data_IF_349470557139
#
_entry.id   IF_349470557139
#
_cell.length_a   1.000
_cell.length_b   1.000
_cell.length_c   1.000
_cell.angle_alpha   90.00
_cell.angle_beta   90.00
_cell.angle_gamma   90.00
#
_symmetry.space_group_name_H-M   'P 1'
#
loop_
_entity.id
_entity.type
_entity.pdbx_description
1 polymer ?
#
# COMPACT_ATOMS: atom_id res chain seq x y z
N UNK A 1 48.02 -18.22 27.18
CA UNK A 1 47.77 -19.25 26.63
C UNK A 1 45.97 -19.24 27.06
N UNK A 2 45.85 -19.48 28.34
CA UNK A 2 44.56 -19.28 28.63
C UNK A 2 43.63 -18.42 28.99
N UNK A 3 43.91 -17.06 29.47
CA UNK A 3 43.90 -15.73 28.78
C UNK A 3 43.13 -15.36 27.27
N UNK A 4 44.09 -15.91 26.02
CA UNK A 4 43.61 -15.78 25.30
C UNK A 4 42.74 -16.89 24.61
N UNK A 5 41.90 -17.99 25.48
CA UNK A 5 41.20 -18.94 25.55
C UNK A 5 40.17 -18.68 25.60
N UNK A 6 40.47 -17.87 26.48
CA UNK A 6 38.98 -17.24 27.37
C UNK A 6 38.25 -16.04 26.70
N UNK A 7 39.14 -15.30 25.85
CA UNK A 7 38.31 -14.24 25.07
C UNK A 7 37.65 -14.50 23.71
N UNK A 8 38.36 -15.61 23.47
CA UNK A 8 37.95 -16.42 22.18
C UNK A 8 36.94 -17.26 22.26
N UNK A 9 36.17 -18.03 23.51
CA UNK A 9 34.84 -18.31 24.01
C UNK A 9 34.15 -17.23 24.29
N UNK A 10 34.56 -15.88 24.56
CA UNK A 10 33.33 -14.77 24.96
C UNK A 10 33.16 -14.31 24.06
N UNK A 11 33.76 -14.37 22.84
CA UNK A 11 34.06 -13.39 21.23
C UNK A 11 33.15 -14.39 20.80
N UNK A 12 33.18 -16.13 20.46
CA UNK A 12 32.07 -16.58 20.20
C UNK A 12 30.73 -16.84 20.28
N UNK A 13 30.81 -17.03 21.81
CA UNK A 13 29.30 -16.46 22.95
C UNK A 13 28.58 -15.52 22.12
N UNK A 14 29.39 -14.00 22.13
CA UNK A 14 28.81 -13.34 21.59
C UNK A 14 28.04 -13.09 20.25
N UNK A 15 28.89 -13.54 19.45
CA UNK A 15 28.84 -14.08 18.03
C UNK A 15 27.09 -14.48 17.94
N UNK A 16 27.07 -16.11 19.11
CA UNK A 16 25.80 -16.79 18.53
C UNK A 16 24.79 -16.18 19.21
N UNK A 17 25.10 -15.02 20.45
CA UNK A 17 24.00 -14.14 20.92
C UNK A 17 23.40 -13.06 19.59
N UNK A 18 24.44 -12.63 19.37
CA UNK A 18 24.15 -11.51 18.29
C UNK A 18 23.38 -12.38 16.98
N UNK A 19 23.82 -13.50 16.58
CA UNK A 19 22.91 -13.98 15.79
C UNK A 19 21.49 -14.76 15.84
N UNK A 20 21.82 -15.18 17.41
CA UNK A 20 19.97 -15.19 17.63
C UNK A 20 19.69 -14.15 18.04
N UNK A 21 19.86 -12.77 18.48
CA UNK A 21 19.36 -11.53 18.30
C UNK A 21 18.82 -10.75 17.05
N UNK A 22 19.81 -11.00 16.07
CA UNK A 22 19.59 -10.58 14.78
C UNK A 22 18.56 -11.79 13.65
N UNK A 23 18.19 -13.09 14.51
CA UNK A 23 17.08 -13.73 14.25
C UNK A 23 15.97 -13.18 15.19
N UNK A 24 15.42 -11.94 14.95
CA UNK A 24 14.22 -11.24 15.65
C UNK A 24 13.37 -11.87 14.06
N UNK A 25 13.23 -12.99 13.76
CA UNK A 25 12.37 -13.39 13.04
C UNK A 25 11.19 -13.86 13.69
N UNK A 26 9.95 -13.81 14.14
CA UNK A 26 8.79 -13.95 14.32
C UNK A 26 8.86 -15.57 15.06
N UNK A 27 9.30 -15.23 16.05
CA UNK A 27 9.71 -16.69 17.15
C UNK A 27 8.33 -17.09 18.09
N UNK A 28 7.18 -15.85 17.89
CA UNK A 28 6.23 -15.71 18.57
C UNK A 28 5.26 -16.37 17.33
N UNK A 29 5.47 -16.76 16.54
CA UNK A 29 4.85 -17.34 15.35
C UNK A 29 4.66 -18.78 15.28
N UNK A 30 5.74 -19.16 16.18
CA UNK A 30 6.45 -20.64 16.50
C UNK A 30 5.47 -21.60 17.88
N UNK A 31 5.00 -20.77 18.82
CA UNK A 31 5.07 -21.05 20.13
C UNK A 31 3.01 -20.96 20.06
N UNK A 32 2.75 -20.39 19.26
CA UNK A 32 1.21 -20.14 19.00
C UNK A 32 0.84 -21.72 18.58
N UNK A 33 1.03 -22.45 18.93
CA UNK A 33 -0.27 -23.99 18.67
C UNK A 33 -1.72 -23.56 19.41
N UNK A 34 -2.54 -22.71 18.76
CA UNK A 34 -3.38 -23.41 17.91
C UNK A 34 -3.66 -22.50 16.02
N UNK A 35 -2.68 -23.70 15.16
CA UNK A 35 -3.22 -23.38 14.15
C UNK A 35 -4.23 -23.65 13.74
N UNK A 36 -5.72 -23.59 14.60
CA UNK A 36 -6.80 -23.73 13.61
C UNK A 36 -7.46 -22.46 13.66
N UNK A 37 -7.31 -22.18 12.11
CA UNK A 37 -8.14 -21.95 11.31
C UNK A 37 -9.63 -21.64 11.74
N UNK A 38 -9.88 -20.61 12.32
CA UNK A 38 -11.81 -20.54 13.26
C UNK A 38 -12.36 -20.30 11.65
N UNK A 39 -12.49 -21.09 10.65
CA UNK A 39 -13.18 -21.03 9.29
C UNK A 39 -14.19 -21.94 9.49
N UNK A 40 -15.88 -21.89 9.65
CA UNK A 40 -16.72 -23.26 8.99
C UNK A 40 -17.37 -22.43 7.81
N UNK A 41 -17.76 -23.06 7.26
CA UNK A 41 -18.28 -23.11 6.10
C UNK A 41 -19.86 -22.66 6.00
N UNK A 42 -20.36 -22.01 5.54
CA UNK A 42 -21.53 -21.65 5.15
C UNK A 42 -22.72 -21.50 4.32
N UNK A 43 -23.45 -21.41 3.80
CA UNK A 43 -24.50 -21.09 2.46
C UNK A 43 -24.01 -19.88 2.28
N UNK A 44 -23.87 -19.33 0.40
CA UNK A 44 -23.85 -18.50 -0.51
C UNK A 44 -24.53 -17.56 -0.08
N UNK A 45 -26.04 -18.00 -0.04
CA UNK A 45 -27.11 -17.05 -0.39
C UNK A 45 -27.97 -17.46 0.62
N UNK A 46 -28.67 -16.50 1.05
CA UNK A 46 -30.01 -16.51 1.74
C UNK A 46 -31.29 -17.64 1.24
N UNK A 47 -32.04 -17.39 1.99
CA UNK A 47 -33.44 -18.48 1.71
C UNK A 47 -34.04 -17.44 0.18
N UNK A 48 -34.27 -16.15 0.74
CA UNK A 48 -34.78 -15.23 -0.12
C UNK A 48 -33.69 -14.97 -1.50
N UNK A 49 -32.85 -14.94 -1.65
CA UNK A 49 -31.69 -15.07 -2.57
C UNK A 49 -31.58 -16.40 -3.37
N UNK A 50 -31.77 -17.32 -2.93
CA UNK A 50 -32.20 -18.57 -3.12
C UNK A 50 -33.00 -19.05 -4.22
N UNK A 51 -34.46 -18.35 -3.68
CA UNK A 51 -35.56 -18.15 -4.36
C UNK A 51 -35.31 -17.46 -5.71
N UNK A 52 -35.11 -16.48 -5.28
CA UNK A 52 -35.01 -15.27 -6.20
C UNK A 52 -34.04 -16.05 -7.19
N UNK A 53 -32.57 -16.32 -7.66
CA UNK A 53 -32.03 -17.00 -8.22
C UNK A 53 -32.76 -17.98 -8.91
N UNK A 54 -33.17 -18.95 -8.23
CA UNK A 54 -33.88 -20.52 -9.44
C UNK A 54 -34.99 -19.63 -10.69
N UNK A 55 -35.66 -18.06 -9.76
CA UNK A 55 -36.77 -17.95 -10.99
C UNK A 55 -35.82 -17.10 -11.64
N UNK A 56 -34.53 -16.49 -11.38
CA UNK A 56 -34.02 -15.85 -13.00
C UNK A 56 -33.63 -17.04 -13.42
N UNK A 57 -32.78 -17.69 -13.54
CA UNK A 57 -32.38 -18.76 -14.03
C UNK A 57 -33.58 -19.59 -14.80
N UNK A 58 -34.81 -19.99 -14.38
CA UNK A 58 -36.07 -20.23 -14.74
C UNK A 58 -36.39 -19.26 -16.11
N UNK A 59 -36.40 -18.35 -15.79
CA UNK A 59 -36.97 -16.81 -16.49
C UNK A 59 -36.12 -16.76 -17.54
N UNK A 60 -34.96 -16.92 -17.75
CA UNK A 60 -33.51 -16.05 -18.41
C UNK A 60 -33.01 -17.62 -19.32
N UNK A 61 -33.75 -18.16 -19.69
CA UNK A 61 -32.33 -20.36 -19.64
C UNK A 61 -31.22 -19.59 -20.91
N UNK A 62 -31.75 -18.37 -21.69
CA UNK A 62 -30.91 -18.09 -22.55
C UNK A 62 -29.04 -17.12 -21.97
N UNK A 63 -29.78 -16.96 -20.46
CA UNK A 63 -28.80 -15.81 -20.23
C UNK A 63 -27.59 -16.47 -18.96
N UNK A 64 -26.34 -16.10 -18.64
CA UNK A 64 -26.11 -16.96 -17.54
C UNK A 64 -26.12 -15.54 -16.07
N UNK A 65 -26.49 -16.44 -15.12
CA UNK A 65 -26.76 -15.68 -13.53
C UNK A 65 -25.42 -16.13 -13.05
N UNK A 66 -24.62 -15.35 -12.48
CA UNK A 66 -23.91 -15.11 -11.33
C UNK A 66 -24.02 -14.47 -10.18
N UNK A 67 -23.87 -15.42 -8.87
CA UNK A 67 -24.42 -14.86 -7.63
C UNK A 67 -23.50 -14.84 -6.64
N UNK A 68 -23.30 -13.70 -5.98
CA UNK A 68 -22.45 -13.04 -5.37
C UNK A 68 -21.44 -12.93 -5.48
N UNK A 69 -21.43 -12.03 -6.75
CA UNK A 69 -20.17 -11.49 -7.53
C UNK A 69 -19.39 -10.16 -6.89
N UNK A 70 -17.92 -10.39 -6.67
CA UNK A 70 -17.42 -9.23 -6.27
C UNK A 70 -17.07 -7.83 -7.12
N UNK A 71 -17.24 -6.90 -7.15
CA UNK A 71 -17.32 -5.78 -7.91
C UNK A 71 -15.88 -5.80 -8.77
N UNK A 72 -14.76 -5.97 -7.60
CA UNK A 72 -13.50 -6.22 -8.70
C UNK A 72 -13.24 -6.98 -9.47
N UNK A 73 -14.45 -8.12 -9.76
CA UNK A 73 -13.97 -9.16 -10.67
C UNK A 73 -14.41 -9.07 -11.79
N UNK A 74 -15.46 -7.48 -12.33
CA UNK A 74 -15.73 -7.22 -13.07
C UNK A 74 -15.80 -5.34 -13.46
N UNK A 75 -15.51 -5.70 -12.50
CA UNK A 75 -15.38 -3.61 -12.66
C UNK A 75 -13.44 -3.47 -12.18
N UNK A 76 -12.81 -2.52 -13.57
CA UNK A 76 -11.35 -2.63 -13.12
C UNK A 76 -11.23 -1.10 -12.84
N UNK A 77 -10.27 -0.30 -12.03
CA UNK A 77 -10.06 1.16 -12.08
C UNK A 77 -8.99 1.13 -13.62
N UNK A 78 -9.71 2.56 -14.29
CA UNK A 78 -8.90 2.93 -15.25
C UNK A 78 -7.44 3.45 -15.03
N UNK A 79 -5.99 2.85 -15.03
CA UNK A 79 -5.19 2.92 -14.71
C UNK A 79 -4.31 4.87 -15.32
N UNK A 80 -5.00 4.70 -17.12
CA UNK A 80 -4.54 5.94 -17.78
C UNK A 80 -5.31 6.98 -16.96
N UNK A 81 -6.64 7.02 -16.43
CA UNK A 81 -7.17 8.13 -16.04
C UNK A 81 -6.77 8.48 -14.38
N UNK A 82 -6.16 7.63 -13.80
CA UNK A 82 -5.79 7.82 -12.36
C UNK A 82 -4.58 8.01 -12.22
N UNK A 83 -3.27 8.44 -14.10
CA UNK A 83 -2.24 8.25 -13.41
C UNK A 83 -1.44 7.80 -12.89
N UNK A 84 -1.74 6.50 -12.52
CA UNK A 84 -0.97 4.95 -11.72
C UNK A 84 -1.08 5.37 -10.68
N UNK A 85 -1.61 6.79 -9.60
CA UNK A 85 -1.86 7.48 -8.34
C UNK A 85 -3.12 6.84 -7.97
N UNK A 86 -2.86 6.87 -6.64
CA UNK A 86 -4.25 6.22 -5.95
C UNK A 86 -4.91 5.33 -6.47
N UNK A 87 -4.51 4.29 -7.38
CA UNK A 87 -5.31 3.08 -7.26
C UNK A 87 -5.82 2.27 -6.57
N UNK A 88 -5.38 2.06 -5.39
CA UNK A 88 -5.58 1.45 -4.02
C UNK A 88 -6.99 2.34 -3.47
N UNK A 89 -6.85 3.45 -3.79
CA UNK A 89 -8.05 4.44 -3.18
C UNK A 89 -9.65 3.83 -4.02
N UNK A 90 -9.10 3.58 -5.05
CA UNK A 90 -10.11 3.52 -6.14
C UNK A 90 -10.61 2.25 -6.10
N UNK A 91 -9.77 1.31 -5.80
CA UNK A 91 -9.69 -0.15 -6.10
C UNK A 91 -10.60 -1.28 -4.67
N UNK A 92 -9.69 -0.27 -3.49
CA UNK A 92 -10.27 -0.83 -2.33
C UNK A 92 -11.92 -0.93 -2.25
N UNK A 93 -13.00 -0.16 -2.37
CA UNK A 93 -14.17 0.14 -2.61
C UNK A 93 -14.76 -0.80 -2.91
N UNK A 94 -14.46 -1.59 -4.28
CA UNK A 94 -15.03 -2.09 -5.11
C UNK A 94 -14.70 -3.85 -4.94
N UNK A 95 -13.20 -3.89 -3.98
CA UNK A 95 -12.94 -5.08 -3.53
C UNK A 95 -13.97 -5.88 -2.53
N UNK A 96 -14.58 -4.74 -1.87
CA UNK A 96 -15.11 -4.73 -0.32
C UNK A 96 -16.82 -5.06 -0.74
N UNK A 97 -17.19 -4.86 -1.81
CA UNK A 97 -18.70 -5.14 -1.80
C UNK A 97 -18.91 -5.80 -3.33
N UNK A 98 -19.77 -6.94 -3.21
CA UNK A 98 -20.48 -7.68 -4.26
C UNK A 98 -21.88 -6.90 -4.41
N UNK A 99 -21.98 -7.66 -5.58
CA UNK A 99 -23.51 -7.10 -6.63
C UNK A 99 -24.08 -8.76 -6.49
N UNK A 100 -25.36 -9.28 -5.79
CA UNK A 100 -26.18 -10.53 -5.55
C UNK A 100 -26.04 -10.84 -6.85
N UNK A 101 -26.67 -10.33 -8.03
CA UNK A 101 -26.73 -11.12 -8.91
C UNK A 101 -25.99 -10.37 -10.13
N UNK A 102 -25.38 -11.11 -11.33
CA UNK A 102 -24.86 -10.45 -12.45
C UNK A 102 -25.33 -11.19 -13.62
N UNK A 103 -26.30 -10.67 -14.59
CA UNK A 103 -26.91 -11.39 -15.91
C UNK A 103 -26.05 -11.23 -16.88
N UNK A 104 -24.87 -12.19 -17.73
CA UNK A 104 -24.57 -12.32 -18.73
C UNK A 104 -25.14 -12.91 -19.58
N UNK A 105 -24.48 -12.45 -21.02
CA UNK A 105 -24.84 -13.33 -22.27
C UNK A 105 -23.84 -14.73 -22.02
N UNK A 106 -24.12 -15.93 -22.95
CA UNK A 106 -23.48 -17.08 -23.03
C UNK A 106 -21.72 -16.49 -23.04
N UNK A 107 -21.25 -15.53 -23.77
CA UNK A 107 -20.03 -15.37 -23.87
C UNK A 107 -19.46 -14.19 -22.65
N UNK A 108 -20.27 -13.87 -21.56
CA UNK A 108 -19.73 -13.34 -20.08
C UNK A 108 -19.95 -12.00 -20.07
N UNK A 109 -20.27 -11.25 -21.47
CA UNK A 109 -20.93 -9.97 -21.78
C UNK A 109 -21.90 -9.59 -20.61
N UNK A 110 -21.45 -8.31 -19.88
CA UNK A 110 -22.54 -8.15 -18.49
C UNK A 110 -23.65 -7.55 -19.44
N UNK A 111 -24.98 -8.14 -18.61
CA UNK A 111 -26.14 -7.63 -19.56
C UNK A 111 -26.77 -6.52 -18.28
N UNK A 112 -27.11 -7.06 -17.11
CA UNK A 112 -27.01 -6.50 -15.96
C UNK A 112 -26.53 -6.58 -14.64
N UNK A 113 -26.26 -5.52 -13.16
CA UNK A 113 -25.98 -6.22 -12.33
C UNK A 113 -27.66 -6.13 -11.43
N UNK A 114 -27.79 -6.67 -10.59
CA UNK A 114 -29.16 -7.13 -9.88
C UNK A 114 -28.76 -7.58 -8.26
N UNK A 115 -29.58 -6.13 -7.31
CA UNK A 115 -29.60 -6.56 -5.95
C UNK A 115 -30.78 -7.03 -5.42
N UNK A 116 -31.43 -7.60 -4.50
CA UNK A 116 -32.56 -7.87 -4.12
C UNK A 116 -32.65 -7.36 -2.32
N UNK A 117 -32.86 -6.22 -2.26
CA UNK A 117 -33.12 -5.42 -1.27
C UNK A 117 -34.23 -5.86 -0.20
N UNK A 118 -33.59 -5.74 1.07
CA UNK A 118 -34.58 -6.12 2.55
C UNK A 118 -35.63 -4.64 2.89
N UNK A 119 -36.06 -4.33 3.29
CA UNK A 119 -37.07 -3.10 3.79
C UNK A 119 -36.40 -2.35 4.90
N UNK A 120 -34.84 -3.49 5.26
CA UNK A 120 -33.98 -2.52 6.38
C UNK A 120 -32.65 -1.81 6.20
N UNK A 121 -33.36 -0.46 5.46
CA UNK A 121 -31.99 0.17 5.81
C UNK A 121 -32.26 1.78 5.74
N UNK A 122 -32.47 1.70 6.66
CA UNK A 122 -32.25 3.36 7.79
C UNK A 122 -31.72 4.30 8.12
N UNK A 123 -30.25 3.19 7.79
CA UNK A 123 -28.83 3.76 8.56
C UNK A 123 -28.56 4.72 7.18
N UNK A 124 -28.03 5.62 8.10
CA UNK A 124 -27.33 6.71 7.29
C UNK A 124 -26.07 5.88 6.21
N UNK A 125 -25.23 5.13 6.87
CA UNK A 125 -24.04 4.67 7.05
C UNK A 125 -24.13 3.34 5.48
N UNK A 126 -25.53 2.56 5.62
CA UNK A 126 -25.92 2.07 4.54
C UNK A 126 -26.21 2.33 3.43
N UNK A 127 -26.76 3.96 3.09
CA UNK A 127 -27.26 4.66 2.13
C UNK A 127 -25.84 5.39 1.20
N UNK A 128 -24.87 5.59 2.23
CA UNK A 128 -23.93 6.03 1.64
C UNK A 128 -22.92 5.09 0.74
N UNK A 129 -23.01 3.95 1.66
CA UNK A 129 -22.25 2.56 0.73
C UNK A 129 -23.48 2.08 -0.56
N UNK A 130 -24.38 2.35 -0.48
CA UNK A 130 -25.19 2.07 -1.74
C UNK A 130 -25.25 2.84 -2.92
N UNK A 131 -24.83 4.40 -2.40
CA UNK A 131 -24.42 4.81 -3.64
C UNK A 131 -23.16 4.81 -3.82
N UNK A 132 -22.11 4.52 -3.30
CA UNK A 132 -20.81 4.54 -3.87
C UNK A 132 -21.33 3.56 -5.17
N UNK A 133 -21.86 2.59 -4.17
CA UNK A 133 -22.21 1.30 -5.40
C UNK A 133 -22.58 1.90 -6.76
N UNK A 134 -23.78 2.24 -6.53
CA UNK A 134 -24.55 2.72 -7.56
C UNK A 134 -23.25 3.41 -8.41
N UNK A 135 -22.86 4.67 -8.40
CA UNK A 135 -22.01 5.76 -8.59
C UNK A 135 -20.76 4.98 -9.61
N UNK A 136 -20.74 3.39 -8.91
CA UNK A 136 -19.26 2.64 -9.39
C UNK A 136 -19.96 2.16 -10.97
N UNK A 137 -20.85 1.47 -10.74
CA UNK A 137 -21.40 0.64 -11.43
C UNK A 137 -22.41 1.50 -12.90
N UNK A 138 -22.66 3.11 -12.55
CA UNK A 138 -23.01 4.11 -13.34
C UNK A 138 -21.80 4.45 -13.93
N UNK A 139 -20.59 4.86 -13.36
CA UNK A 139 -19.50 5.05 -14.46
C UNK A 139 -18.65 4.25 -15.38
N UNK A 140 -19.05 2.55 -15.16
CA UNK A 140 -18.79 1.80 -15.91
C UNK A 140 -19.57 1.42 -16.69
N UNK A 141 -20.79 2.09 -16.64
CA UNK A 141 -21.70 1.89 -17.50
C UNK A 141 -23.29 0.58 -17.14
N UNK A 142 -22.63 0.05 -16.40
CA UNK A 142 -23.56 -1.15 -16.24
C UNK A 142 -24.28 -0.90 -15.31
N UNK A 143 -25.50 -1.53 -16.13
CA UNK A 143 -27.01 -1.22 -15.40
C UNK A 143 -26.91 -2.24 -14.34
N UNK A 144 -27.57 -1.37 -13.29
CA UNK A 144 -27.95 -2.02 -11.95
C UNK A 144 -29.44 -1.83 -12.10
N UNK A 145 -30.04 -3.37 -11.65
CA UNK A 145 -31.46 -3.30 -11.48
C UNK A 145 -31.95 -3.97 -9.69
N UNK A 146 -32.66 -2.96 -9.46
CA UNK A 146 -33.08 -3.38 -7.61
C UNK A 146 -34.19 -3.64 -7.26
N UNK A 147 -34.58 -5.14 -7.18
CA UNK A 147 -35.64 -5.38 -6.33
C UNK A 147 -36.13 -5.58 -5.03
N UNK A 148 -37.03 -5.08 -4.62
CA UNK A 148 -37.71 -5.43 -3.08
C UNK A 148 -37.89 -6.98 -2.84
N UNK A 149 -37.53 -7.52 -1.87
CA UNK A 149 -37.58 -9.23 -1.64
C UNK A 149 -39.27 -9.33 -1.20
N UNK A 150 -39.91 -8.47 -0.84
CA UNK A 150 -41.04 -8.50 -0.68
C UNK A 150 -41.98 -8.48 -1.99
N UNK A 151 -41.79 -7.64 -2.50
CA UNK A 151 -42.37 -7.55 -3.73
C UNK A 151 -41.45 -8.13 -5.03
N UNK A 152 -40.93 -9.34 -5.28
CA UNK A 152 -40.58 -10.16 -5.74
C UNK A 152 -40.97 -10.19 -6.93
N UNK A 153 -40.07 -9.55 -8.38
CA UNK A 153 -40.74 -9.65 -9.50
C UNK A 153 -40.88 -10.91 -10.15
N UNK A 154 -42.09 -10.68 -11.24
CA UNK A 154 -42.52 -11.81 -11.47
C UNK A 154 -41.99 -12.53 -13.20
N UNK A 155 -41.40 -13.05 -13.40
CA UNK A 155 -41.22 -14.00 -14.56
C UNK A 155 -41.05 -12.74 -16.13
N UNK A 156 -42.36 -12.07 -15.98
CA UNK A 156 -42.79 -10.93 -17.03
C UNK A 156 -42.14 -9.71 -17.20
N UNK A 157 -42.07 -9.49 -15.77
CA UNK A 157 -41.64 -8.13 -15.20
C UNK A 157 -39.96 -8.24 -14.96
N UNK A 158 -39.74 -9.63 -14.92
CA UNK A 158 -37.78 -9.45 -15.08
C UNK A 158 -37.14 -9.45 -16.61
N UNK A 159 -38.28 -10.25 -17.16
CA UNK A 159 -37.88 -9.92 -19.33
C UNK A 159 -38.09 -8.23 -19.30
N UNK A 160 -38.81 -7.75 -19.52
CA UNK A 160 -39.36 -6.12 -19.48
C UNK A 160 -38.16 -5.56 -19.09
N UNK A 161 -37.88 -5.50 -17.66
CA UNK A 161 -36.83 -4.65 -17.18
C UNK A 161 -35.30 -5.07 -18.09
N UNK A 162 -35.07 -6.06 -18.48
CA UNK A 162 -33.65 -7.03 -19.17
C UNK A 162 -33.53 -6.28 -20.68
N UNK A 163 -35.10 -6.51 -21.47
CA UNK A 163 -35.05 -6.44 -22.90
C UNK A 163 -34.59 -4.89 -23.14
N UNK A 164 -34.80 -3.98 -21.84
CA UNK A 164 -34.41 -2.69 -22.51
C UNK A 164 -32.50 -2.45 -22.65
N UNK A 165 -31.98 -2.97 -22.04
CA UNK A 165 -30.45 -3.21 -21.74
C UNK A 165 -30.11 -4.25 -23.16
N UNK A 166 -31.04 -5.74 -23.70
CA UNK A 166 -30.26 -6.16 -24.39
C UNK A 166 -29.97 -5.58 -25.59
N UNK A 167 -31.60 -4.49 -25.83
CA UNK A 167 -31.69 -3.56 -27.01
C UNK A 167 -30.54 -2.40 -27.22
N UNK A 168 -29.83 -2.46 -26.39
CA UNK A 168 -29.19 -0.76 -26.49
C UNK A 168 -27.66 -1.48 -26.65
N UNK A 169 -27.28 -2.59 -26.50
CA UNK A 169 -25.81 -3.09 -26.89
C UNK A 169 -25.83 -3.44 -28.16
N UNK A 170 -26.68 -4.17 -28.75
CA UNK A 170 -26.18 -4.22 -30.26
C UNK A 170 -25.69 -3.44 -31.18
N UNK A 171 -25.93 -2.10 -30.82
CA UNK A 171 -25.50 -1.32 -31.73
C UNK A 171 -23.86 -0.54 -30.82
N UNK A 172 -23.53 -1.08 -29.39
CA UNK A 172 -22.56 -0.58 -29.11
C UNK A 172 -21.48 -1.20 -28.83
N UNK A 173 -21.61 -2.98 -29.04
CA UNK A 173 -20.24 -3.87 -29.34
C UNK A 173 -19.67 -3.96 -30.26
N UNK A 174 -20.08 -3.32 -31.43
CA UNK A 174 -19.28 -3.24 -32.31
C UNK A 174 -17.84 -1.49 -32.17
N UNK A 175 -17.93 -0.94 -31.43
CA UNK A 175 -16.73 -0.02 -30.62
C UNK A 175 -15.78 -0.23 -29.37
N UNK A 176 -16.23 -1.26 -29.09
CA UNK A 176 -15.39 -2.15 -28.00
C UNK A 176 -14.34 -2.53 -28.03
N UNK A 177 -14.25 -3.47 -29.43
CA UNK A 177 -13.22 -4.43 -29.79
C UNK A 177 -11.92 -3.87 -29.87
N UNK A 178 -11.56 -2.36 -29.82
CA UNK A 178 -10.28 -2.16 -29.84
C UNK A 178 -9.88 -1.94 -28.51
N UNK A 179 -10.63 -2.36 -27.31
CA UNK A 179 -10.16 -2.09 -25.73
C UNK A 179 -9.38 -3.86 -25.36
N UNK A 180 -9.80 -4.42 -26.19
CA UNK A 180 -8.76 -6.04 -26.27
C UNK A 180 -7.83 -6.19 -26.91
N UNK A 181 -6.85 -5.26 -26.64
CA UNK A 181 -5.49 -5.46 -26.82
C UNK A 181 -4.94 -5.81 -25.66
N UNK A 182 -4.67 -7.68 -25.31
CA UNK A 182 -4.57 -7.83 -24.54
C UNK A 182 -3.19 -7.29 -23.33
N UNK A 183 -3.69 -7.23 -22.17
CA UNK A 183 -2.89 -6.63 -21.35
C UNK A 183 -2.15 -7.76 -20.56
N UNK A 184 -1.70 -8.69 -20.21
CA UNK A 184 -1.27 -10.04 -19.93
C UNK A 184 0.21 -10.21 -20.26
N UNK A 185 0.49 -9.71 -21.57
CA UNK A 185 1.84 -10.01 -22.23
C UNK A 185 2.52 -8.61 -21.39
N UNK A 186 1.87 -7.46 -21.05
CA UNK A 186 2.85 -6.50 -20.63
C UNK A 186 3.29 -6.57 -18.56
N UNK A 187 2.18 -7.47 -18.55
CA UNK A 187 2.34 -7.97 -16.82
C UNK A 187 3.66 -8.25 -17.14
N UNK A 188 3.35 -9.92 -17.86
CA UNK A 188 4.96 -10.79 -17.99
C UNK A 188 5.72 -10.39 -17.90
N UNK A 189 5.87 -9.48 -18.90
CA UNK A 189 7.04 -8.86 -19.30
C UNK A 189 7.87 -8.08 -18.18
N UNK A 190 6.50 -7.24 -17.36
CA UNK A 190 7.35 -6.58 -16.14
C UNK A 190 8.02 -7.37 -14.92
N UNK A 191 7.27 -8.78 -14.53
CA UNK A 191 7.86 -9.13 -14.10
C UNK A 191 9.19 -10.22 -14.43
N UNK A 192 8.95 -10.55 -15.53
CA UNK A 192 10.54 -11.38 -15.89
C UNK A 192 11.87 -10.20 -16.04
N UNK A 193 11.63 -8.77 -16.08
CA UNK A 193 12.17 -7.58 -16.01
C UNK A 193 12.79 -7.43 -14.97
N UNK A 194 11.93 -7.91 -13.89
CA UNK A 194 12.42 -7.20 -12.58
C UNK A 194 12.59 -8.85 -12.04
N UNK A 195 12.47 -10.07 -11.98
CA UNK A 195 13.29 -11.41 -11.94
C UNK A 195 14.57 -11.46 -12.46
N UNK A 196 14.73 -10.51 -13.56
CA UNK A 196 16.06 -10.68 -14.08
C UNK A 196 17.11 -9.51 -13.72
N UNK A 197 16.79 -8.57 -13.13
CA UNK A 197 17.33 -7.44 -12.18
C UNK A 197 17.65 -8.41 -10.73
N UNK A 198 16.77 -8.76 -10.31
CA UNK A 198 17.26 -9.57 -9.34
C UNK A 198 18.41 -10.72 -9.16
N UNK A 199 18.89 -11.60 -10.23
CA UNK A 199 19.17 -12.59 -10.93
C UNK A 199 20.33 -11.91 -10.78
N UNK A 200 20.13 -10.59 -11.90
CA UNK A 200 21.68 -10.06 -12.38
C UNK A 200 22.80 -9.48 -10.60
N UNK A 201 21.57 -8.86 -10.25
CA UNK A 201 22.54 -8.50 -8.53
C UNK A 201 23.38 -9.64 -7.63
N UNK A 202 22.42 -10.58 -7.51
CA UNK A 202 22.67 -11.66 -7.00
C UNK A 202 24.21 -11.99 -7.65
N UNK A 203 24.14 -12.68 -9.08
CA UNK A 203 25.80 -13.18 -9.39
C UNK A 203 26.65 -11.74 -9.31
N UNK A 204 26.55 -10.72 -9.76
CA UNK A 204 27.57 -9.77 -9.53
C UNK A 204 28.17 -9.55 -7.95
N UNK A 205 27.20 -9.65 -6.84
CA UNK A 205 27.33 -9.65 -5.79
C UNK A 205 27.85 -11.66 -5.36
N UNK A 206 27.89 -12.50 -5.73
CA UNK A 206 29.18 -13.65 -5.45
C UNK A 206 30.62 -13.49 -6.29
N UNK A 207 30.54 -12.66 -7.62
CA UNK A 207 31.45 -12.49 -8.05
C UNK A 207 32.87 -11.29 -7.33
N UNK A 208 31.50 -10.34 -6.30
CA UNK A 208 32.85 -9.46 -5.52
C UNK A 208 33.07 -10.13 -4.27
N UNK A 209 32.09 -11.13 -3.95
CA UNK A 209 32.52 -11.71 -2.75
C UNK A 209 34.15 -12.66 -3.11
N UNK A 210 34.39 -13.33 -4.56
CA UNK A 210 35.09 -13.83 -4.69
C UNK A 210 36.37 -13.48 -5.16
N UNK A 211 36.38 -12.20 -5.74
CA UNK A 211 37.20 -11.48 -5.69
C UNK A 211 37.74 -10.91 -4.30
N UNK A 212 36.96 -10.75 -3.64
CA UNK A 212 37.74 -10.49 -1.77
C UNK A 212 38.69 -11.49 -1.76
N UNK A 213 37.67 -12.84 -1.70
CA UNK A 213 38.89 -13.86 -1.15
C UNK A 213 39.50 -14.35 -1.71
N UNK A 214 39.80 -13.99 -3.19
CA UNK A 214 40.78 -14.22 -3.90
C UNK A 214 41.50 -13.02 -3.80
N UNK A 215 41.70 -11.92 -3.31
CA UNK A 215 42.38 -10.78 -3.63
C UNK A 215 43.27 -10.88 -2.14
N UNK A 216 42.26 -11.53 -0.66
CA UNK A 216 42.55 -12.06 0.83
C UNK A 216 43.50 -12.88 0.58
N UNK A 217 43.71 -14.41 -0.27
CA UNK A 217 44.19 -15.55 -0.51
C UNK A 217 45.75 -14.62 -1.26
N UNK A 218 45.73 -13.80 -2.06
CA UNK A 218 46.70 -13.77 -2.41
C UNK A 218 48.05 -12.30 -1.89
N UNK A 219 46.95 -11.78 -0.66
CA UNK A 219 47.67 -10.42 0.43
C UNK A 219 48.20 -11.46 1.26
N UNK A 220 47.99 -12.88 1.53
CA UNK A 220 48.38 -13.46 2.89
C UNK A 220 49.29 -14.49 2.16
N UNK A 221 49.50 -14.85 0.62
CA UNK A 221 50.75 -15.71 0.16
C UNK A 221 51.96 -14.43 0.46
N UNK A 222 51.88 -13.12 -0.17
CA UNK A 222 52.63 -12.23 -0.50
C UNK A 222 53.18 -12.11 0.97
N UNK A 223 52.43 -12.31 1.95
CA UNK A 223 52.90 -11.99 3.85
C UNK A 223 53.54 -13.38 4.04
N UNK A 224 52.96 -14.36 3.85
CA UNK A 224 53.69 -15.35 3.73
C UNK A 224 55.14 -15.73 3.29
N UNK A 225 55.09 -15.45 2.36
CA UNK A 225 56.28 -15.01 1.25
C UNK A 225 57.01 -13.97 2.44
N UNK A 226 56.96 -13.30 2.40
CA UNK A 226 57.95 -12.24 2.66
C UNK A 226 58.15 -12.30 4.23
N UNK A 227 57.62 -12.87 5.25
CA UNK A 227 58.06 -13.90 6.13
C UNK A 227 58.94 -14.61 6.22
N UNK A 228 59.12 -15.83 5.51
CA UNK A 228 59.69 -16.93 5.03
C UNK A 228 60.90 -15.95 4.60
N UNK A 229 60.98 -14.79 3.66
CA UNK A 229 62.75 -14.39 3.19
C UNK A 229 63.39 -13.53 4.26
N UNK A 230 62.25 -13.03 5.11
CA UNK A 230 62.74 -12.16 6.37
C UNK A 230 63.47 -13.01 7.71
N UNK A 231 62.99 -14.44 8.08
CA UNK A 231 63.34 -15.35 8.42
C UNK A 231 64.26 -15.98 7.78
N UNK A 232 65.26 -15.57 7.03
CA UNK A 232 66.25 -16.03 6.53
C UNK A 232 67.48 -14.90 6.64
N UNK A 233 67.12 -13.82 6.36
CA UNK A 233 67.64 -12.41 6.70
C UNK A 233 68.01 -12.03 8.13
N UNK A 234 67.08 -12.40 8.37
CA UNK A 234 67.38 -12.05 10.29
C UNK A 234 68.25 -12.88 10.92
N UNK A 235 69.05 -13.94 10.26
CA UNK A 235 70.52 -14.64 10.79
C UNK A 235 70.92 -13.57 10.22
N UNK A 236 71.62 -12.87 9.63
CA UNK A 236 72.53 -12.04 9.18
C UNK A 236 72.81 -10.64 9.17
N UNK A 237 71.84 -10.30 9.92
CA UNK A 237 71.69 -8.93 10.99
C UNK A 237 71.50 -8.96 12.23
N UNK A 238 72.52 -9.45 12.76
CA UNK A 238 72.53 -9.67 14.41
C UNK A 238 73.66 -8.73 15.12
N UNK A 239 74.26 -7.45 14.19
CA UNK A 239 74.55 -6.08 15.16
C UNK A 239 74.04 -4.83 14.71
N UNK A 240 72.49 -4.65 15.24
CA UNK A 240 72.28 -3.04 15.95
C UNK A 240 71.04 -3.24 16.30
N UNK A 241 71.04 -2.46 17.59
CA UNK A 241 70.41 -2.70 18.34
C UNK A 241 69.35 -1.28 18.15
N UNK A 242 67.63 -1.27 17.79
CA UNK A 242 66.87 -0.58 17.80
C UNK A 242 66.81 0.32 18.88
N UNK A 243 67.22 2.10 18.39
CA UNK A 243 66.49 3.00 19.35
C UNK A 243 65.03 2.93 19.73
N UNK A 244 65.23 2.93 20.56
CA UNK A 244 63.31 3.10 21.20
C UNK A 244 63.03 4.12 20.94
N UNK A 245 61.89 4.12 20.13
CA UNK A 245 60.67 5.50 19.69
C UNK A 245 60.50 5.98 20.65
N UNK A 246 60.85 7.67 20.78
CA UNK A 246 60.72 8.81 21.73
C UNK A 246 58.89 8.85 22.02
N UNK A 247 58.24 8.70 23.05
CA UNK A 247 57.31 8.46 23.99
C UNK A 247 56.47 9.72 23.06
N UNK A 248 56.66 11.20 22.72
CA UNK A 248 55.55 11.42 21.98
C UNK A 248 55.12 11.33 20.90
N UNK A 249 56.03 10.63 19.86
CA UNK A 249 54.67 10.26 18.69
C UNK A 249 53.90 9.43 18.42
N UNK A 250 54.00 8.33 19.89
CA UNK A 250 52.32 7.56 19.61
C UNK A 250 51.71 8.64 20.63
N UNK A 251 51.95 9.51 21.15
CA UNK A 251 50.75 9.89 22.26
C UNK A 251 49.96 10.90 21.39
N UNK A 252 50.95 11.50 20.39
CA UNK A 252 50.41 12.34 19.10
C UNK A 252 49.36 11.68 18.03
N UNK A 253 49.41 10.51 18.28
CA UNK A 253 48.62 9.08 17.41
C UNK A 253 47.43 9.24 18.18
N UNK A 254 47.59 9.04 19.21
CA UNK A 254 46.16 8.78 20.37
C UNK A 254 45.37 10.08 20.35
N UNK A 255 46.04 11.20 20.62
CA UNK A 255 45.43 12.17 20.51
C UNK A 255 44.63 12.82 19.10
N UNK A 256 45.28 12.39 17.91
CA UNK A 256 44.67 12.42 16.98
C UNK A 256 43.15 11.45 16.61
N UNK A 257 43.38 10.41 17.22
CA UNK A 257 42.14 9.37 17.32
C UNK A 257 41.14 9.72 18.10
N UNK A 258 41.51 10.41 19.37
CA UNK A 258 40.53 10.61 20.00
C UNK A 258 40.01 11.94 20.13
N UNK A 259 40.23 12.62 19.25
CA UNK A 259 39.74 13.82 18.42
C UNK A 259 38.99 13.71 17.39
N UNK A 260 39.48 12.83 16.53
CA UNK A 260 38.22 12.28 15.48
C UNK A 260 37.62 11.43 15.75
N UNK A 261 37.22 10.66 16.92
CA UNK A 261 36.32 9.82 17.63
C UNK A 261 35.17 11.38 18.06
N UNK A 262 36.17 12.14 18.90
CA UNK A 262 34.92 13.37 19.55
C UNK A 262 34.21 14.15 18.67
N UNK A 263 35.18 14.05 17.20
CA UNK A 263 34.23 15.04 16.40
C UNK A 263 33.32 14.53 15.16
N UNK A 264 33.25 12.88 15.17
CA UNK A 264 32.57 11.97 15.13
C UNK A 264 31.16 12.10 16.06
N UNK A 265 31.02 11.69 17.26
CA UNK A 265 30.38 11.86 18.20
C UNK A 265 29.69 13.39 18.31
N UNK A 266 30.07 14.56 18.00
CA UNK A 266 29.40 15.51 18.13
C UNK A 266 28.72 15.85 16.38
N UNK A 267 28.74 15.04 15.70
CA UNK A 267 28.39 14.84 14.04
C UNK A 267 26.80 14.09 14.62
N UNK A 268 27.24 12.88 15.12
CA UNK A 268 26.10 12.20 15.33
C UNK A 268 25.27 12.60 16.48
N UNK A 269 25.53 13.32 17.25
CA UNK A 269 24.36 14.24 18.46
C UNK A 269 23.96 15.30 17.51
N UNK A 270 24.49 15.89 16.53
CA UNK A 270 24.25 17.28 15.16
C UNK A 270 22.97 16.34 14.60
N UNK A 271 23.23 15.23 14.23
CA UNK A 271 22.55 14.62 13.05
C UNK A 271 21.15 14.26 13.71
N UNK A 272 21.27 13.79 14.59
CA UNK A 272 20.34 13.22 15.84
C UNK A 272 19.78 14.50 15.99
N UNK A 273 19.91 14.96 16.53
CA UNK A 273 19.09 16.79 17.09
C UNK A 273 18.53 17.39 15.29
N UNK A 274 18.75 17.22 14.49
CA UNK A 274 18.43 17.57 13.04
C UNK A 274 17.09 16.67 12.20
N UNK A 275 17.48 15.33 12.79
CA UNK A 275 16.04 14.60 12.61
C UNK A 275 15.71 14.53 13.64
N UNK A 276 15.32 15.11 14.90
CA UNK A 276 14.54 14.79 15.36
C UNK A 276 13.63 16.19 15.18
N UNK A 277 13.87 17.31 15.13
CA UNK A 277 13.80 18.69 14.21
C UNK A 277 12.24 18.25 13.44
N UNK A 278 13.27 17.43 12.43
CA UNK A 278 12.57 17.09 10.55
C UNK A 278 11.08 16.36 11.24
N UNK A 279 11.11 15.72 12.17
CA UNK A 279 10.17 14.82 12.88
C UNK A 279 9.58 15.64 13.38
N UNK A 280 9.46 16.24 13.79
CA UNK A 280 8.30 17.82 14.94
C UNK A 280 7.78 18.27 13.84
N UNK A 281 8.59 18.97 12.92
CA UNK A 281 7.78 20.01 11.52
C UNK A 281 7.03 19.24 10.90
N UNK A 282 7.41 17.54 10.49
CA UNK A 282 6.61 17.22 9.17
C UNK A 282 5.37 16.75 10.69
N UNK A 283 5.22 16.21 12.33
CA UNK A 283 3.97 16.12 12.61
C UNK A 283 3.13 17.43 12.78
N UNK A 284 3.91 18.63 12.97
CA UNK A 284 3.12 19.61 12.78
C UNK A 284 2.98 20.27 11.57
N UNK A 285 3.37 20.11 10.36
CA UNK A 285 2.42 19.99 9.15
C UNK A 285 1.16 19.08 8.99
N UNK A 286 1.25 17.99 9.57
CA UNK A 286 0.65 16.94 9.51
C UNK A 286 -0.89 17.19 10.11
N UNK A 287 -0.48 17.66 11.31
CA UNK A 287 -2.01 18.14 11.78
C UNK A 287 -2.39 19.45 11.68
N UNK A 288 -1.43 20.19 11.14
CA UNK A 288 -2.28 21.73 10.30
C UNK A 288 -2.61 21.19 8.82
N UNK A 289 -2.41 19.85 8.02
CA UNK A 289 -3.24 19.68 6.79
C UNK A 289 -4.51 19.30 7.30
N UNK A 290 -4.64 18.57 8.89
CA UNK A 290 -5.66 17.54 8.82
C UNK A 290 -6.50 18.95 9.92
N UNK A 291 -6.30 19.78 10.55
CA UNK A 291 -7.29 20.93 10.81
C UNK A 291 -7.70 21.12 9.56
N UNK A 292 -6.89 22.00 8.79
CA UNK A 292 -7.57 22.59 7.91
C UNK A 292 -8.45 21.51 6.98
N UNK A 293 -8.34 20.37 6.90
CA UNK A 293 -9.51 19.52 5.97
C UNK A 293 -10.73 19.30 7.13
N UNK A 294 -10.35 19.09 8.63
CA UNK A 294 -11.76 18.99 9.21
C UNK A 294 -12.51 20.88 8.84
N UNK A 295 -11.52 21.66 9.31
CA UNK A 295 -12.39 23.20 8.84
C UNK A 295 -13.14 23.29 7.65
N UNK A 296 -12.32 22.71 6.73
CA UNK A 296 -13.00 22.95 5.12
C UNK A 296 -14.67 21.80 5.35
N UNK A 297 -14.36 20.51 5.45
CA UNK A 297 -15.64 19.61 6.09
C UNK A 297 -16.96 20.29 6.68
N UNK A 298 -16.71 21.23 7.44
CA UNK A 298 -17.49 21.59 8.38
C UNK A 298 -18.32 22.54 7.59
N UNK A 299 -17.50 23.36 7.08
CA UNK A 299 -17.88 24.76 6.25
C UNK A 299 -19.04 24.17 4.92
N UNK A 300 -18.58 23.20 4.39
CA UNK A 300 -19.13 22.39 3.49
C UNK A 300 -20.57 21.26 3.57
N UNK A 301 -20.47 21.12 4.92
CA UNK A 301 -21.28 20.44 5.61
C UNK A 301 -22.63 21.45 6.12
N UNK A 302 -22.37 22.79 6.71
CA UNK A 302 -23.02 23.75 7.30
C UNK A 302 -23.79 25.16 6.52
N UNK A 303 -22.86 25.08 5.50
CA UNK A 303 -22.94 26.46 4.47
C UNK A 303 -24.07 25.92 3.71
N UNK A 304 -25.30 26.83 3.83
CA UNK A 304 -26.25 26.58 2.39
C UNK A 304 -26.51 27.74 1.74
N UNK A 305 -26.25 27.53 0.79
CA UNK A 305 -26.48 28.70 -0.49
C UNK A 305 -27.85 29.38 -0.39
N UNK A 306 -28.50 30.46 -0.22
CA UNK A 306 -29.77 31.33 -0.20
C UNK A 306 -29.74 30.81 -1.35
N UNK A 307 -31.44 30.21 -1.31
CA UNK A 307 -32.50 30.05 -2.56
C UNK A 307 -32.61 30.68 -3.75
N UNK A 308 -32.25 32.40 -3.82
CA UNK A 308 -32.38 33.77 -4.77
C UNK A 308 -31.44 32.99 -5.36
N UNK A 309 -29.65 32.36 -5.19
CA UNK A 309 -28.82 32.36 -6.17
C UNK A 309 -28.56 31.57 -7.05
N UNK A 310 -29.93 31.59 -7.83
CA UNK A 310 -30.50 30.45 -8.36
C UNK A 310 -30.59 31.19 -10.37
N UNK A 311 -30.79 32.40 -10.06
CA UNK A 311 -30.87 32.94 -11.60
C UNK A 311 -29.31 33.66 -11.85
N UNK A 312 -28.70 33.84 -12.95
CA UNK A 312 -27.40 34.89 -13.20
C UNK A 312 -27.81 36.15 -13.19
N UNK A 313 -29.14 37.01 -12.96
CA UNK A 313 -28.51 38.39 -12.31
C UNK A 313 -28.70 38.96 -10.96
N UNK A 314 -28.03 37.89 -9.91
CA UNK A 314 -28.01 37.87 -8.67
C UNK A 314 -26.56 37.19 -8.23
N UNK A 315 -25.48 36.91 -9.33
CA UNK A 315 -24.45 36.05 -8.90
C UNK A 315 -23.42 36.90 -8.37
N UNK A 316 -23.30 38.00 -8.15
CA UNK A 316 -22.32 39.23 -7.67
C UNK A 316 -22.69 39.05 -5.98
N UNK A 317 -23.65 39.29 -5.99
CA UNK A 317 -24.54 39.89 -4.41
C UNK A 317 -24.47 38.27 -3.88
N UNK A 318 -24.65 37.17 -4.56
CA UNK A 318 -24.45 35.95 -4.07
C UNK A 318 -22.74 35.53 -3.65
N UNK A 319 -21.59 36.15 -4.32
CA UNK A 319 -20.29 35.82 -4.46
C UNK A 319 -20.07 36.37 -3.32
N UNK A 320 -20.45 37.84 -3.06
CA UNK A 320 -20.20 38.78 -1.53
C UNK A 320 -21.16 38.16 -0.35
N UNK A 321 -21.89 37.88 -0.85
CA UNK A 321 -22.91 36.74 0.13
C UNK A 321 -21.86 35.64 1.11
N UNK A 322 -21.68 35.04 -0.03
CA UNK A 322 -20.73 34.14 0.24
C UNK A 322 -18.89 34.12 1.36
N UNK A 323 -18.67 34.87 0.59
CA UNK A 323 -17.33 35.64 1.54
C UNK A 323 -17.66 36.18 2.75
N UNK A 324 -18.50 36.87 2.76
CA UNK A 324 -18.89 37.30 4.71
C UNK A 324 -19.16 36.42 5.27
N UNK A 325 -19.75 35.13 4.63
CA UNK A 325 -20.03 33.94 5.58
C UNK A 325 -19.07 33.52 5.72
N UNK A 326 -18.39 33.47 4.86
CA UNK A 326 -16.93 32.28 4.79
C UNK A 326 -16.40 33.43 5.99
N UNK A 327 -15.96 34.27 6.06
CA UNK A 327 -15.06 35.51 7.07
C UNK A 327 -15.52 34.94 8.80
N UNK A 328 -17.00 35.10 8.45
CA UNK A 328 -17.90 34.72 9.49
C UNK A 328 -17.34 33.56 10.19
N UNK A 329 -17.60 32.44 9.66
CA UNK A 329 -17.32 31.26 10.04
C UNK A 329 -15.78 31.01 10.34
N UNK A 330 -14.83 32.28 9.85
CA UNK A 330 -13.37 31.78 9.92
C UNK A 330 -12.68 32.78 11.86
N UNK A 331 -13.72 33.54 12.00
CA UNK A 331 -13.67 34.18 13.28
C UNK A 331 -14.37 33.04 13.97
N UNK A 332 -15.49 32.63 14.13
CA UNK A 332 -16.01 31.79 14.52
C UNK A 332 -15.20 30.20 15.15
N UNK A 333 -14.33 29.77 14.30
CA UNK A 333 -13.44 29.12 14.42
C UNK A 333 -12.37 29.18 15.19
N UNK A 334 -11.37 30.56 14.90
CA UNK A 334 -10.37 30.34 15.39
C UNK A 334 -11.07 30.73 17.08
N UNK A 335 -12.23 31.67 17.30
CA UNK A 335 -12.78 31.90 18.98
C UNK A 335 -13.44 30.72 19.47
N UNK A 336 -13.74 29.56 18.62
CA UNK A 336 -13.84 28.00 19.38
C UNK A 336 -12.63 27.50 19.93
N UNK A 337 -11.64 27.49 18.38
CA UNK A 337 -10.02 26.98 18.92
C UNK A 337 -9.23 27.06 19.71
N UNK A 338 -9.99 28.75 20.15
CA UNK A 338 -8.76 29.53 21.88
C UNK A 338 -9.76 29.39 22.36
N UNK A 339 -10.62 28.66 23.00
CA UNK A 339 -10.90 27.71 24.24
C UNK A 339 -10.94 26.29 24.75
N UNK A 340 -10.18 25.98 23.35
CA UNK A 340 -10.04 24.82 23.54
C UNK A 340 -8.23 24.18 24.18
N UNK A 341 -7.58 25.12 24.05
CA UNK A 341 -6.40 25.50 24.23
C UNK A 341 -6.26 26.22 25.43
#
# INVERSE_FOLDING_TARGET
MTVTIALLFLGLIFLIVALFASVKGNWSSLLSASNLRPYVSKKPLTRTETIFYHRLVETLPEFIVLAQVQLSSFLKVDRVQTNNKNFSKWFNPISQQSIDFLICTKDFNIVAAVELDDKTHLKIKAKERDNKKNNNLEAAKVPLIRWHAEDMPKSEEIKQALLKYSLKDHNQISNANEWLADPQQTYFNLAKKQAKSLYITFIFGIFAIGIIIWGASEIIRTYLKVKSTSAQITQNIKIQTPVKPSDNSYREILEKQERERSSQDEIAKQNFAAKNQLIQQQQQKASQVSEESLKEEIWNRDYKKSTECSSTENMVSCGNKYIKARQKFKQYWESEKSKLK
#
